data_IF_992489392464
#
_entry.id   IF_992489392464
#
_cell.length_a   1.000
_cell.length_b   1.000
_cell.length_c   1.000
_cell.angle_alpha   90.00
_cell.angle_beta   90.00
_cell.angle_gamma   90.00
#
_symmetry.space_group_name_H-M   'P 1'
#
loop_
_entity.id
_entity.type
_entity.pdbx_description
1 polymer ?
#
# COMPACT_ATOMS: atom_id res chain seq x y z
N UNK A 1 10.74 -19.85 28.24
CA UNK A 1 10.34 -18.25 28.16
C UNK A 1 8.84 -18.38 28.24
N UNK A 2 8.00 -17.31 28.73
CA UNK A 2 6.55 -17.69 28.96
C UNK A 2 6.05 -17.13 27.33
N UNK A 3 4.91 -17.96 27.41
CA UNK A 3 4.36 -17.69 25.69
C UNK A 3 3.99 -16.24 25.60
N UNK A 4 3.54 -15.43 26.46
CA UNK A 4 3.67 -14.06 26.33
C UNK A 4 4.65 -13.27 25.90
N UNK A 5 5.55 -13.42 26.38
CA UNK A 5 7.13 -13.01 26.14
C UNK A 5 7.35 -13.29 24.75
N UNK A 6 7.33 -14.24 24.44
CA UNK A 6 7.97 -14.67 22.84
C UNK A 6 6.54 -14.09 21.80
N UNK A 7 5.61 -13.80 22.04
CA UNK A 7 4.49 -13.32 21.35
C UNK A 7 4.75 -11.63 21.24
N UNK A 8 5.03 -11.32 22.43
CA UNK A 8 5.64 -9.58 22.33
C UNK A 8 6.75 -9.31 21.64
N UNK A 9 8.02 -10.13 22.34
CA UNK A 9 9.01 -10.27 21.28
C UNK A 9 8.73 -10.04 19.91
N UNK A 10 8.08 -11.30 19.31
CA UNK A 10 7.94 -11.49 17.59
C UNK A 10 6.93 -10.53 17.40
N UNK A 11 6.01 -10.06 17.73
CA UNK A 11 5.14 -8.72 17.34
C UNK A 11 6.13 -7.22 17.38
N UNK A 12 6.45 -6.90 18.42
CA UNK A 12 7.71 -6.00 18.48
C UNK A 12 8.73 -5.87 17.69
N UNK A 13 9.51 -6.93 17.05
CA UNK A 13 10.33 -7.56 15.73
C UNK A 13 9.50 -7.16 14.05
N UNK A 14 8.69 -7.95 14.28
CA UNK A 14 7.67 -7.36 13.17
C UNK A 14 7.01 -6.38 12.92
N UNK A 15 6.69 -5.67 14.08
CA UNK A 15 6.29 -4.14 13.74
C UNK A 15 7.55 -3.18 13.66
N UNK A 16 8.55 -3.34 13.91
CA UNK A 16 9.89 -2.88 13.70
C UNK A 16 9.93 -2.52 12.50
N UNK A 17 10.41 -4.28 11.90
CA UNK A 17 10.49 -3.94 10.41
C UNK A 17 9.20 -3.75 9.69
N UNK A 18 7.50 -4.09 9.63
CA UNK A 18 6.95 -3.30 9.11
C UNK A 18 6.73 -1.71 8.99
N UNK A 19 6.88 -0.73 10.30
CA UNK A 19 6.75 0.29 10.30
C UNK A 19 8.00 0.79 10.28
N UNK A 20 9.11 0.67 9.91
CA UNK A 20 10.50 1.21 10.17
C UNK A 20 11.84 0.81 8.95
N UNK A 21 12.17 -0.88 9.21
CA UNK A 21 13.29 -1.10 7.78
C UNK A 21 12.48 -1.36 6.30
N UNK A 22 11.06 -1.70 6.47
CA UNK A 22 10.52 -1.67 5.15
C UNK A 22 10.59 -0.25 4.18
N UNK A 23 10.65 0.81 4.65
CA UNK A 23 10.52 1.81 4.31
C UNK A 23 12.62 2.73 4.02
N UNK A 24 13.00 1.94 4.83
CA UNK A 24 14.50 2.57 4.81
C UNK A 24 15.45 1.40 4.59
N UNK A 25 15.33 0.05 4.27
CA UNK A 25 15.72 -0.81 3.28
C UNK A 25 16.00 -0.80 2.01
N UNK A 26 14.41 -1.12 1.69
CA UNK A 26 14.34 -1.64 0.15
C UNK A 26 15.10 -0.30 -0.93
N UNK A 27 14.50 1.05 -0.35
CA UNK A 27 14.55 1.61 -1.04
C UNK A 27 16.41 2.11 -1.52
N UNK A 28 17.22 1.82 -0.55
CA UNK A 28 18.73 2.36 -0.73
C UNK A 28 19.23 0.53 -1.36
N UNK A 29 18.85 -0.20 -1.24
CA UNK A 29 18.94 -1.35 -2.25
C UNK A 29 18.50 -1.68 -3.68
N UNK A 30 17.69 -0.91 -4.19
CA UNK A 30 16.96 -0.88 -5.61
C UNK A 30 17.61 0.70 -5.83
N UNK A 31 17.06 1.57 -5.16
CA UNK A 31 17.20 3.20 -5.86
C UNK A 31 19.00 3.60 -5.76
N UNK A 32 19.10 4.18 -6.75
CA UNK A 32 20.49 4.82 -6.42
C UNK A 32 21.17 6.14 -7.58
N UNK A 33 21.25 6.58 -7.35
CA UNK A 33 22.18 7.67 -8.37
C UNK A 33 22.76 6.90 -9.51
N UNK A 34 22.52 7.13 -11.14
CA UNK A 34 23.10 6.21 -11.14
C UNK A 34 24.25 6.70 -11.93
N UNK A 35 24.72 7.63 -11.53
CA UNK A 35 26.26 8.39 -11.74
C UNK A 35 27.34 7.82 -11.68
N UNK A 36 27.21 6.83 -10.98
CA UNK A 36 28.47 6.34 -9.87
C UNK A 36 29.66 5.98 -11.03
N UNK A 37 29.28 5.30 -12.33
CA UNK A 37 29.78 4.73 -13.14
C UNK A 37 31.08 5.42 -14.17
N UNK A 38 30.77 7.49 -14.36
CA UNK A 38 31.38 7.70 -15.27
C UNK A 38 31.57 9.06 -14.31
N UNK A 39 32.94 9.36 -14.22
CA UNK A 39 33.61 10.41 -13.91
C UNK A 39 33.79 10.93 -12.73
N UNK A 40 34.30 10.90 -11.94
CA UNK A 40 34.55 11.31 -10.82
C UNK A 40 34.97 12.98 -10.74
N UNK A 41 35.28 13.53 -11.82
CA UNK A 41 35.59 15.21 -12.15
C UNK A 41 34.31 15.93 -12.21
N UNK A 42 33.55 15.34 -12.58
CA UNK A 42 31.95 15.45 -13.19
C UNK A 42 30.63 16.02 -11.67
N UNK A 43 30.87 17.15 -11.47
CA UNK A 43 29.78 17.36 -10.65
C UNK A 43 28.11 17.42 -11.10
N UNK A 44 27.41 16.87 -10.32
CA UNK A 44 26.01 16.69 -10.82
C UNK A 44 24.97 17.11 -10.50
N UNK A 45 24.01 17.50 -10.15
CA UNK A 45 22.75 18.06 -9.19
C UNK A 45 21.59 16.95 -9.38
N UNK A 46 21.39 16.42 -7.91
CA UNK A 46 20.51 15.63 -7.70
C UNK A 46 19.38 15.76 -7.42
N UNK A 47 18.23 15.50 -8.03
CA UNK A 47 16.85 15.51 -8.39
C UNK A 47 15.75 14.17 -7.56
N UNK A 48 14.86 14.69 -7.63
CA UNK A 48 14.20 13.53 -6.87
C UNK A 48 12.39 14.28 -7.04
N UNK A 49 11.71 13.40 -8.09
CA UNK A 49 10.62 13.85 -8.90
C UNK A 49 9.12 12.74 -8.05
N UNK A 50 8.32 13.28 -7.27
CA UNK A 50 7.13 12.65 -6.81
C UNK A 50 6.32 13.45 -7.49
N UNK A 51 5.42 12.50 -7.28
CA UNK A 51 3.88 12.18 -7.96
C UNK A 51 2.38 11.84 -7.34
N UNK A 52 1.46 12.72 -7.76
CA UNK A 52 -0.18 12.56 -7.23
C UNK A 52 -0.24 11.92 -5.61
N UNK A 53 0.22 12.85 -4.78
CA UNK A 53 0.15 13.11 -3.48
C UNK A 53 -1.93 12.97 -3.13
N UNK A 54 -2.40 13.86 -3.84
CA UNK A 54 -3.83 13.87 -3.66
C UNK A 54 -4.44 13.94 -2.82
N UNK A 55 -3.94 14.90 -1.33
CA UNK A 55 -4.52 14.74 0.00
C UNK A 55 -6.00 14.59 0.03
N UNK A 56 -6.67 13.52 0.59
CA UNK A 56 -8.10 13.48 0.78
C UNK A 56 -9.16 14.78 1.82
N UNK A 57 -9.91 14.96 0.79
CA UNK A 57 -10.88 15.78 1.63
C UNK A 57 -11.75 15.27 2.41
N UNK A 58 -12.39 16.35 3.16
CA UNK A 58 -13.81 16.13 4.41
C UNK A 58 -14.97 15.74 4.02
N UNK A 59 -15.07 15.46 2.89
CA UNK A 59 -16.48 14.39 2.60
C UNK A 59 -17.21 13.55 2.97
N UNK A 60 -18.55 13.02 2.35
CA UNK A 60 -19.35 12.71 4.11
C UNK A 60 -19.37 11.53 4.57
N UNK A 61 -18.54 11.12 5.24
CA UNK A 61 -18.55 9.83 6.16
C UNK A 61 -17.28 9.91 7.14
N UNK A 62 -17.42 10.56 7.88
CA UNK A 62 -16.00 10.71 9.14
C UNK A 62 -15.20 9.71 9.81
N UNK A 63 -16.06 8.67 10.54
CA UNK A 63 -14.79 8.32 11.73
C UNK A 63 -14.11 6.86 10.18
N UNK A 64 -14.47 6.18 9.37
CA UNK A 64 -13.92 5.58 8.64
C UNK A 64 -13.07 6.51 8.02
N UNK A 65 -13.19 7.70 7.52
CA UNK A 65 -12.01 8.57 6.15
C UNK A 65 -10.96 8.86 7.25
N UNK A 66 -11.38 9.52 8.35
CA UNK A 66 -10.13 10.16 8.65
C UNK A 66 -8.95 9.08 9.36
N UNK A 67 -9.51 7.75 9.90
CA UNK A 67 -8.52 6.79 9.88
C UNK A 67 -7.72 6.45 8.57
N UNK A 68 -8.21 5.98 7.59
CA UNK A 68 -8.09 6.02 6.02
C UNK A 68 -7.42 7.23 5.31
N UNK A 69 -7.92 8.52 5.87
CA UNK A 69 -7.01 9.78 5.76
C UNK A 69 -5.60 9.51 6.61
N UNK A 70 -5.80 9.65 7.79
CA UNK A 70 -4.85 9.47 8.38
C UNK A 70 -3.41 8.21 8.36
N UNK A 71 -4.13 7.11 8.03
CA UNK A 71 -3.15 6.46 7.68
C UNK A 71 -2.51 6.44 6.03
N UNK A 72 -3.06 7.17 5.59
CA UNK A 72 -2.78 7.68 4.09
C UNK A 72 -1.13 8.52 4.13
N UNK A 73 -1.54 9.94 5.22
CA UNK A 73 -0.56 10.98 5.53
C UNK A 73 0.53 10.21 6.23
N UNK A 74 0.21 9.72 7.19
CA UNK A 74 1.41 8.72 8.23
C UNK A 74 1.98 7.63 6.74
N UNK A 75 1.66 7.20 6.10
CA UNK A 75 2.46 6.44 4.96
C UNK A 75 3.60 7.39 4.01
N UNK A 76 2.72 8.37 3.24
CA UNK A 76 3.45 9.65 2.69
C UNK A 76 4.55 10.14 3.16
N UNK A 77 3.79 10.83 5.05
CA UNK A 77 5.49 11.00 5.42
C UNK A 77 6.89 10.13 6.03
N UNK A 78 6.19 8.74 6.15
CA UNK A 78 7.19 7.44 6.74
C UNK A 78 7.94 7.65 5.19
N UNK A 79 7.43 7.16 4.24
CA UNK A 79 7.89 7.68 2.69
C UNK A 79 8.69 8.62 2.70
N UNK A 80 8.35 9.81 2.73
CA UNK A 80 9.35 10.96 2.22
C UNK A 80 10.37 11.32 3.00
N UNK A 81 10.08 10.81 4.13
CA UNK A 81 11.51 11.30 5.69
C UNK A 81 12.55 10.04 5.83
N UNK A 82 12.07 9.14 5.22
CA UNK A 82 12.80 7.87 5.74
C UNK A 82 13.39 6.68 3.73
N UNK A 83 12.51 6.91 3.26
CA UNK A 83 12.86 6.41 1.73
C UNK A 83 13.74 7.31 0.79
N UNK A 84 12.47 8.96 0.60
CA UNK A 84 13.32 9.58 -0.57
C UNK A 84 14.48 10.91 -0.11
N UNK A 85 13.83 11.15 1.03
CA UNK A 85 14.99 11.91 1.48
C UNK A 85 16.50 11.84 2.42
N UNK A 86 16.56 10.31 2.53
CA UNK A 86 17.89 9.90 2.81
C UNK A 86 19.13 10.24 1.21
N UNK A 87 18.44 10.01 0.26
CA UNK A 87 18.99 10.52 -1.28
C UNK A 87 19.99 11.71 -0.92
N UNK A 88 19.65 12.31 -0.35
CA UNK A 88 20.00 13.89 -0.30
C UNK A 88 20.30 14.61 -1.05
N UNK A 89 18.51 14.78 -1.93
CA UNK A 89 18.27 15.60 -3.38
C UNK A 89 18.50 17.15 -2.94
N UNK A 90 19.63 17.85 -4.11
CA UNK A 90 19.73 19.37 -4.23
C UNK A 90 18.11 19.96 -5.06
N UNK A 91 17.06 19.17 -5.69
CA UNK A 91 16.17 19.75 -5.55
C UNK A 91 14.95 18.36 -5.97
N UNK A 92 13.52 18.99 -5.13
CA UNK A 92 12.67 18.08 -5.17
C UNK A 92 12.00 18.75 -5.98
N UNK A 93 11.00 17.74 -6.91
CA UNK A 93 10.41 18.12 -8.00
C UNK A 93 8.73 17.81 -7.55
N UNK A 94 7.63 18.25 -8.00
CA UNK A 94 6.20 17.72 -7.65
C UNK A 94 5.56 17.79 -8.77
N UNK A 95 5.05 17.14 -8.95
CA UNK A 95 4.47 16.54 -10.14
C UNK A 95 3.66 17.11 -10.37
N UNK A 96 2.82 17.60 -9.51
CA UNK A 96 1.19 17.69 -9.28
C UNK A 96 0.13 17.06 -8.64
N UNK A 97 -1.22 17.17 -8.82
CA UNK A 97 -1.93 16.69 -8.17
C UNK A 97 -1.94 16.36 -6.23
N UNK A 98 -1.65 17.35 -5.83
CA UNK A 98 -1.54 17.54 -4.59
C UNK A 98 -2.98 17.43 -3.47
N UNK A 99 -3.92 17.60 -4.15
CA UNK A 99 -5.79 17.25 -3.31
C UNK A 99 -5.94 16.91 -4.09
N UNK A 100 -7.31 16.25 -3.62
CA UNK A 100 -8.45 15.20 -4.25
C UNK A 100 -9.84 16.18 -4.51
N UNK A 101 -9.53 16.81 -5.00
CA UNK A 101 -10.59 17.76 -5.74
C UNK A 101 -10.42 19.57 -5.35
N UNK A 102 -9.67 20.47 -5.66
CA UNK A 102 -9.79 21.64 -5.22
C UNK A 102 -10.53 22.36 -5.92
N UNK A 103 -11.28 22.14 -6.48
CA UNK A 103 -12.47 23.37 -7.48
C UNK A 103 -13.71 23.36 -6.47
N UNK A 104 -13.82 22.77 -5.56
CA UNK A 104 -14.88 22.83 -4.40
C UNK A 104 -14.74 22.94 -3.03
N UNK A 105 -13.87 23.31 -2.35
CA UNK A 105 -13.49 23.47 -1.23
C UNK A 105 -13.38 24.30 -0.09
N UNK A 106 -13.72 25.07 0.58
CA UNK A 106 -13.58 26.83 0.97
C UNK A 106 -11.99 27.29 1.38
N UNK A 107 -11.85 28.19 1.32
CA UNK A 107 -10.31 28.84 1.60
C UNK A 107 -9.98 28.19 2.83
N UNK A 108 -10.55 28.01 4.03
CA UNK A 108 -9.75 27.62 4.98
C UNK A 108 -9.71 25.76 4.97
N UNK A 109 -10.26 25.09 4.33
CA UNK A 109 -10.16 23.76 3.68
C UNK A 109 -8.89 23.56 2.93
N UNK A 110 -8.51 24.69 2.34
CA UNK A 110 -7.50 24.54 1.36
C UNK A 110 -6.56 24.78 1.87
N UNK A 111 -6.38 26.02 2.89
CA UNK A 111 -5.04 26.27 3.79
C UNK A 111 -4.91 24.88 5.04
N UNK A 112 -6.02 24.26 5.46
CA UNK A 112 -5.69 22.97 6.57
C UNK A 112 -5.02 21.77 5.66
N UNK A 113 -5.48 21.25 4.42
CA UNK A 113 -4.85 20.87 3.33
C UNK A 113 -3.77 21.22 2.98
N UNK A 114 -3.33 22.09 2.52
CA UNK A 114 -1.89 22.76 2.61
C UNK A 114 -0.92 23.18 3.19
N UNK A 115 -1.65 23.22 4.85
CA UNK A 115 -0.90 22.73 5.44
C UNK A 115 -0.31 21.27 6.16
N UNK A 116 -1.46 20.16 6.07
CA UNK A 116 -1.08 18.88 6.06
C UNK A 116 -0.03 18.67 5.08
N UNK A 117 0.05 19.18 3.65
CA UNK A 117 0.68 19.15 2.53
C UNK A 117 2.30 19.39 2.98
N UNK A 118 2.77 20.62 3.38
CA UNK A 118 3.71 20.66 4.31
C UNK A 118 4.17 20.35 5.43
N UNK A 119 3.19 19.85 6.64
CA UNK A 119 3.93 18.83 7.41
C UNK A 119 4.25 17.72 6.31
N UNK A 120 3.39 16.76 5.84
CA UNK A 120 3.98 15.43 5.09
C UNK A 120 5.10 15.76 4.76
N UNK A 121 5.25 16.22 3.71
CA UNK A 121 6.94 16.51 3.14
C UNK A 121 7.99 17.48 3.98
N UNK A 122 6.77 17.98 5.40
CA UNK A 122 8.30 18.70 6.25
C UNK A 122 8.85 19.84 5.36
N UNK A 123 8.39 20.76 4.58
CA UNK A 123 8.27 21.38 3.60
C UNK A 123 9.22 22.69 4.38
N UNK A 124 8.29 22.91 5.52
CA UNK A 124 8.76 24.28 6.65
C UNK A 124 10.35 24.01 6.99
N UNK A 125 10.96 22.86 7.46
CA UNK A 125 12.39 22.50 7.61
C UNK A 125 13.23 22.65 6.54
N UNK A 126 12.90 21.82 5.52
CA UNK A 126 13.57 21.96 3.75
C UNK A 126 14.06 23.24 3.94
N UNK A 127 13.32 23.87 3.95
CA UNK A 127 13.44 25.89 2.97
C UNK A 127 13.98 26.22 4.50
N UNK A 128 13.51 26.04 5.66
CA UNK A 128 14.40 26.56 6.67
C UNK A 128 16.37 26.15 6.86
N UNK A 129 16.32 25.12 6.75
CA UNK A 129 17.86 23.97 7.45
C UNK A 129 18.27 23.43 6.12
N UNK A 130 17.77 23.49 4.86
CA UNK A 130 18.95 22.52 3.78
C UNK A 130 18.48 24.02 2.62
N UNK A 131 19.45 23.40 1.84
CA UNK A 131 19.87 23.79 0.24
C UNK A 131 19.21 23.68 -0.48
N UNK A 132 18.12 22.38 -0.09
CA UNK A 132 17.32 21.75 -1.34
C UNK A 132 16.24 22.65 -1.52
N UNK A 133 15.87 23.14 -2.97
CA UNK A 133 14.89 23.26 -3.76
C UNK A 133 13.79 22.78 -3.94
N UNK A 134 12.58 23.38 -4.01
CA UNK A 134 11.38 22.77 -4.43
C UNK A 134 10.66 23.52 -5.94
N UNK A 135 10.07 22.94 -6.51
CA UNK A 135 9.41 22.74 -7.23
C UNK A 135 7.69 22.38 -7.54
N UNK A 136 6.99 23.25 -8.03
CA UNK A 136 5.57 22.11 -8.10
C UNK A 136 5.03 22.27 -9.14
N UNK A 137 4.67 21.11 -10.48
CA UNK A 137 3.72 21.20 -11.72
C UNK A 137 2.44 21.51 -11.04
N UNK A 138 1.72 21.73 -11.99
CA UNK A 138 -0.21 21.68 -12.10
C UNK A 138 -1.04 20.66 -12.13
N UNK A 139 -1.06 19.66 -11.24
CA UNK A 139 -2.24 19.01 -11.68
C UNK A 139 -3.80 19.29 -11.93
N UNK A 140 -4.38 17.89 -12.65
CA UNK A 140 -5.81 18.80 -13.17
C UNK A 140 -6.45 18.88 -11.77
N UNK A 141 -6.65 18.49 -10.64
CA UNK A 141 -7.16 18.72 -9.58
C UNK A 141 -6.49 19.87 -8.95
N UNK A 142 -5.52 20.34 -9.40
CA UNK A 142 -5.23 21.69 -8.55
C UNK A 142 -5.65 22.92 -8.71
N UNK A 143 -6.28 23.10 -9.87
CA UNK A 143 -6.48 24.42 -10.50
C UNK A 143 -7.47 25.12 -10.28
N UNK A 144 -8.44 24.39 -9.21
CA UNK A 144 -9.32 25.02 -8.95
C UNK A 144 -9.48 26.65 -8.20
N UNK A 145 -8.50 27.00 -7.85
CA UNK A 145 -8.57 28.68 -7.64
C UNK A 145 -7.30 28.98 -8.04
N UNK A 146 -6.95 29.50 -9.33
CA UNK A 146 -5.48 30.00 -10.28
C UNK A 146 -4.77 30.46 -8.80
N UNK A 147 -5.24 31.58 -8.57
CA UNK A 147 -5.06 32.69 -7.22
C UNK A 147 -4.47 31.92 -5.80
N UNK A 148 -4.78 31.01 -5.85
CA UNK A 148 -5.11 29.99 -4.92
C UNK A 148 -3.86 29.18 -4.61
N UNK A 149 -3.74 28.84 -6.27
CA UNK A 149 -2.33 27.78 -6.34
C UNK A 149 -1.16 28.36 -6.44
N UNK A 150 -1.05 29.91 -7.91
CA UNK A 150 0.19 30.45 -7.71
C UNK A 150 0.89 31.04 -6.24
N UNK A 151 0.14 31.42 -5.41
CA UNK A 151 0.08 31.60 -4.54
C UNK A 151 0.73 31.07 -3.31
N UNK A 152 0.89 29.78 -3.22
CA UNK A 152 0.91 28.73 -2.71
C UNK A 152 2.15 27.72 -3.46
N UNK A 153 2.23 27.95 -4.66
CA UNK A 153 3.17 26.42 -5.66
C UNK A 153 4.09 27.54 -6.89
N UNK A 154 3.99 28.53 -7.01
CA UNK A 154 4.37 29.38 -8.02
C UNK A 154 3.76 29.09 -9.19
N UNK A 155 4.02 29.82 -10.50
CA UNK A 155 3.31 29.51 -11.89
C UNK A 155 2.87 28.30 -12.48
N UNK A 156 2.15 28.28 -13.05
CA UNK A 156 1.61 26.66 -13.83
C UNK A 156 2.87 26.88 -14.82
N UNK A 157 2.94 27.74 -15.42
CA UNK A 157 4.40 27.64 -16.65
C UNK A 157 5.28 27.94 -15.90
N UNK A 158 6.49 27.36 -15.91
CA UNK A 158 7.87 27.80 -15.21
C UNK A 158 8.95 27.07 -16.21
N UNK A 159 10.22 27.69 -16.31
CA UNK A 159 11.31 27.39 -16.71
C UNK A 159 12.05 27.46 -15.43
N UNK A 160 13.31 26.62 -15.01
CA UNK A 160 14.58 26.18 -14.14
C UNK A 160 15.35 25.48 -15.13
N UNK A 161 16.80 26.27 -14.41
CA UNK A 161 17.69 25.27 -15.15
C UNK A 161 18.11 25.13 -13.97
N UNK A 162 18.85 23.75 -13.75
CA UNK A 162 19.10 22.85 -12.52
C UNK A 162 20.44 21.98 -13.27
N UNK A 163 21.81 22.18 -12.43
CA UNK A 163 22.94 22.25 -13.20
C UNK A 163 23.11 22.98 -14.64
N UNK A 164 23.19 22.05 -15.81
CA UNK A 164 23.64 23.01 -17.24
C UNK A 164 22.16 22.19 -17.88
N UNK A 165 20.96 21.81 -17.20
CA UNK A 165 20.08 21.38 -18.06
C UNK A 165 18.60 22.05 -17.86
N UNK A 166 17.90 22.90 -19.14
CA UNK A 166 16.57 23.72 -18.65
C UNK A 166 15.55 23.05 -18.25
N UNK A 167 14.99 22.21 -17.13
CA UNK A 167 13.80 21.88 -17.08
C UNK A 167 12.46 23.28 -17.56
N UNK A 168 11.27 22.89 -18.13
CA UNK A 168 10.31 23.46 -18.62
C UNK A 168 9.05 22.82 -17.97
N UNK A 169 8.25 23.21 -17.15
CA UNK A 169 7.16 23.35 -16.48
C UNK A 169 6.08 23.65 -17.22
N UNK A 170 5.03 22.55 -17.56
CA UNK A 170 3.86 23.36 -18.52
C UNK A 170 2.41 23.00 -17.67
N UNK A 171 1.55 23.72 -17.97
CA UNK A 171 -0.01 24.06 -17.34
C UNK A 171 -0.29 22.92 -18.57
N UNK A 172 -0.20 21.22 -18.57
CA UNK A 172 -1.18 20.12 -18.96
C UNK A 172 -3.00 20.41 -19.34
N UNK A 173 -3.38 21.20 -18.47
CA UNK A 173 -4.68 21.35 -18.34
C UNK A 173 -5.24 22.59 -19.24
N UNK A 174 -4.16 23.62 -19.39
CA UNK A 174 -4.86 24.88 -19.61
C UNK A 174 -4.04 24.72 -21.04
N UNK A 175 -3.28 23.88 -21.60
CA UNK A 175 -2.68 23.38 -22.75
C UNK A 175 -3.64 23.09 -24.12
N UNK A 176 -4.35 22.16 -23.57
CA UNK A 176 -5.38 21.49 -24.19
C UNK A 176 -6.83 22.45 -23.98
N UNK A 177 -7.05 23.63 -22.97
CA UNK A 177 -7.71 24.40 -22.97
C UNK A 177 -8.84 25.00 -24.07
N UNK A 178 -9.69 25.67 -23.87
CA UNK A 178 -10.61 26.00 -24.82
C UNK A 178 -10.57 27.09 -26.05
N UNK A 179 -10.37 27.09 -27.12
CA UNK A 179 -10.06 27.78 -27.52
C UNK A 179 -10.34 29.59 -27.60
N UNK A 180 -11.54 29.54 -27.12
CA UNK A 180 -12.16 30.93 -26.29
C UNK A 180 -12.36 30.74 -25.40
N UNK A 181 -11.99 30.32 -24.65
CA UNK A 181 -12.03 30.63 -22.81
C UNK A 181 -10.61 31.87 -22.69
N UNK A 182 -10.23 32.13 -21.38
CA UNK A 182 -9.75 33.27 -20.88
C UNK A 182 -8.36 32.79 -21.03
N UNK A 183 -8.15 31.50 -20.76
CA UNK A 183 -6.65 30.83 -21.16
C UNK A 183 -6.76 29.40 -22.28
N UNK A 184 -6.40 30.26 -23.07
CA UNK A 184 -6.47 29.23 -24.39
C UNK A 184 -5.00 28.50 -24.68
N UNK A 185 -5.19 27.35 -25.44
CA UNK A 185 -4.01 26.87 -25.68
C UNK A 185 -2.75 27.46 -26.79
N UNK A 186 -3.31 28.74 -27.46
CA UNK A 186 -2.62 29.14 -28.28
C UNK A 186 -1.56 30.35 -27.38
N UNK A 187 -2.25 30.62 -26.21
CA UNK A 187 -1.79 31.60 -25.04
C UNK A 187 -1.15 31.07 -24.17
N UNK A 188 -1.31 29.41 -23.84
CA UNK A 188 0.22 28.33 -23.52
C UNK A 188 0.90 28.43 -23.98
N UNK A 189 1.32 27.97 -25.41
CA UNK A 189 2.07 28.23 -26.13
C UNK A 189 2.84 29.42 -26.80
N UNK A 190 2.29 30.81 -26.65
CA UNK A 190 3.19 32.09 -26.13
C UNK A 190 3.25 32.08 -24.93
N UNK A 191 3.42 31.42 -23.94
CA UNK A 191 3.52 31.86 -22.59
C UNK A 191 4.89 30.66 -22.63
N UNK A 192 4.92 29.32 -23.20
CA UNK A 192 5.94 28.66 -23.19
C UNK A 192 6.98 29.28 -24.21
N UNK A 193 6.91 29.70 -24.85
CA UNK A 193 7.66 30.27 -26.19
C UNK A 193 8.60 31.64 -25.34
N UNK A 194 7.86 32.38 -24.96
CA UNK A 194 8.58 33.62 -23.81
C UNK A 194 9.51 32.69 -22.62
N UNK A 195 9.40 31.62 -22.16
CA UNK A 195 10.49 30.74 -21.30
C UNK A 195 11.19 29.95 -22.67
N UNK A 196 11.50 30.37 -23.34
CA UNK A 196 12.42 30.04 -24.56
C UNK A 196 13.71 30.63 -25.22
N UNK A 197 14.94 31.03 -24.33
CA UNK A 197 15.83 31.04 -24.32
C UNK A 197 16.49 30.67 -25.72
N UNK A 198 17.62 31.16 -26.17
CA UNK A 198 18.37 30.73 -26.95
C UNK A 198 19.62 30.22 -26.28
N UNK A 199 19.24 29.17 -25.71
CA UNK A 199 19.65 28.17 -24.92
C UNK A 199 19.93 27.07 -25.59
N UNK A 200 21.16 26.59 -25.56
CA UNK A 200 22.07 25.52 -26.25
C UNK A 200 21.76 23.86 -24.72
N UNK A 201 21.31 24.48 -23.83
CA UNK A 201 21.20 23.57 -22.77
C UNK A 201 20.04 22.04 -22.87
N UNK A 202 20.60 21.34 -22.54
CA UNK A 202 19.52 19.84 -22.95
C UNK A 202 17.98 19.75 -22.12
N UNK A 203 16.66 19.31 -22.70
CA UNK A 203 15.64 19.91 -21.96
C UNK A 203 15.01 19.04 -21.36
N UNK A 204 14.32 19.12 -20.37
CA UNK A 204 13.26 18.56 -20.22
C UNK A 204 12.18 19.11 -19.74
N UNK A 205 11.10 18.15 -20.25
CA UNK A 205 9.43 18.53 -20.09
C UNK A 205 9.00 17.97 -19.14
N UNK A 206 8.41 18.67 -18.41
CA UNK A 206 7.39 18.30 -17.12
C UNK A 206 6.05 19.18 -17.40
N UNK A 207 5.38 17.68 -17.27
CA UNK A 207 3.74 17.38 -17.82
C UNK A 207 2.94 16.82 -16.71
N UNK A 208 2.02 17.24 -16.24
CA UNK A 208 1.48 16.45 -14.71
C UNK A 208 0.57 15.07 -16.10
N UNK A 209 -0.63 15.45 -16.66
CA UNK A 209 -0.93 14.76 -17.81
C UNK A 209 0.55 14.29 -18.94
N UNK A 210 -0.04 13.06 -19.17
CA UNK A 210 1.27 12.15 -20.37
C UNK A 210 0.92 12.68 -21.73
N UNK A 211 1.97 12.64 -22.35
CA UNK A 211 1.96 13.35 -23.52
C UNK A 211 1.03 11.75 -24.42
N UNK A 212 0.54 12.15 -25.79
CA UNK A 212 -0.40 11.35 -26.26
C UNK A 212 0.91 10.06 -27.04
N UNK A 213 -0.30 9.34 -26.47
CA UNK A 213 0.11 8.05 -26.89
C UNK A 213 -1.32 7.10 -27.65
N UNK A 214 -0.78 6.12 -28.89
CA UNK A 214 -2.20 5.34 -29.17
C UNK A 214 -2.83 4.26 -27.80
N UNK A 215 -3.52 3.95 -28.25
CA UNK A 215 -4.12 2.54 -27.41
C UNK A 215 -2.91 1.65 -27.31
N UNK A 216 -3.45 0.88 -26.43
CA UNK A 216 -2.49 -0.51 -25.93
C UNK A 216 -0.81 -0.09 -26.42
N UNK A 217 -0.15 1.51 -26.04
CA UNK A 217 0.59 1.52 -26.44
C UNK A 217 1.66 0.52 -24.78
N UNK A 218 2.92 0.03 -24.99
CA UNK A 218 3.29 -0.71 -23.95
C UNK A 218 4.32 0.17 -23.41
N UNK A 219 3.71 -0.07 -22.00
CA UNK A 219 4.62 1.03 -20.67
C UNK A 219 5.96 0.47 -20.19
N UNK A 220 6.38 -0.46 -20.96
CA UNK A 220 7.68 -0.66 -20.16
C UNK A 220 7.81 -2.37 -19.31
N UNK A 221 8.04 -2.41 -18.97
CA UNK A 221 8.58 -3.53 -17.86
C UNK A 221 8.07 -3.60 -16.17
N UNK A 222 8.02 -1.95 -15.88
CA UNK A 222 7.99 -1.67 -14.88
C UNK A 222 6.18 -1.10 -14.38
N UNK A 223 5.27 -1.50 -15.44
CA UNK A 223 4.13 -1.04 -15.17
C UNK A 223 3.30 -2.44 -14.31
N UNK A 224 2.64 -2.00 -13.29
CA UNK A 224 1.63 -3.33 -12.73
C UNK A 224 0.26 -3.16 -13.19
N UNK A 225 -0.43 -2.43 -13.42
CA UNK A 225 -1.81 -2.77 -13.54
C UNK A 225 -2.08 -2.82 -15.57
N UNK A 226 -3.55 -2.79 -15.71
CA UNK A 226 -3.43 -2.75 -17.75
C UNK A 226 -2.90 -1.44 -18.11
N UNK A 227 -3.41 -1.36 -19.11
CA UNK A 227 -2.41 0.01 -19.91
C UNK A 227 -3.75 0.63 -20.13
N UNK A 228 -3.95 2.22 -19.32
CA UNK A 228 -4.74 3.18 -19.53
C UNK A 228 -4.83 3.72 -21.03
N UNK A 229 -6.01 2.96 -21.85
CA UNK A 229 -6.21 3.82 -23.23
C UNK A 229 -6.60 5.44 -23.45
N UNK A 230 -6.63 6.21 -24.32
CA UNK A 230 -7.06 7.54 -24.71
C UNK A 230 -8.49 7.63 -24.24
N UNK A 231 -8.85 8.66 -23.25
CA UNK A 231 -9.96 8.47 -22.65
C UNK A 231 -9.96 10.09 -22.20
N UNK A 232 -11.19 11.30 -23.07
CA UNK A 232 -11.17 12.17 -23.29
C UNK A 232 -13.06 12.89 -22.89
N UNK A 233 -13.21 13.35 -21.61
CA UNK A 233 -14.33 13.52 -21.36
C UNK A 233 -14.62 15.61 -21.45
N UNK A 234 -16.23 16.01 -21.97
CA UNK A 234 -16.25 17.12 -22.95
C UNK A 234 -17.37 18.14 -22.12
N UNK A 235 -17.29 18.76 -21.89
CA UNK A 235 -18.78 19.70 -21.66
C UNK A 235 -19.77 19.75 -23.22
N UNK A 236 -20.54 19.13 -23.19
CA UNK A 236 -21.50 18.96 -23.77
C UNK A 236 -21.68 20.07 -24.69
N UNK A 237 -21.95 20.71 -26.20
CA UNK A 237 -22.09 21.93 -26.80
C UNK A 237 -20.46 22.77 -26.19
N UNK A 238 -19.96 22.44 -25.43
CA UNK A 238 -18.87 23.82 -24.63
C UNK A 238 -17.36 23.24 -25.40
N UNK A 239 -16.63 22.28 -26.02
CA UNK A 239 -16.03 21.84 -26.79
C UNK A 239 -14.63 21.55 -25.36
N UNK A 240 -15.22 22.59 -24.24
CA UNK A 240 -13.93 22.41 -22.96
C UNK A 240 -13.63 20.95 -22.44
N UNK A 241 -12.45 20.66 -22.32
CA UNK A 241 -11.74 19.74 -21.52
C UNK A 241 -12.27 19.46 -20.10
N UNK A 242 -12.66 18.66 -19.29
CA UNK A 242 -13.15 18.59 -17.86
C UNK A 242 -12.27 17.35 -17.50
N UNK A 243 -11.52 16.55 -17.94
CA UNK A 243 -10.74 15.26 -17.93
C UNK A 243 -10.02 14.37 -19.03
N UNK A 244 -9.25 14.72 -19.07
CA UNK A 244 -8.36 13.57 -19.95
C UNK A 244 -7.11 12.84 -19.55
N UNK A 245 -6.99 11.67 -20.31
CA UNK A 245 -5.80 10.07 -19.45
C UNK A 245 -4.42 11.26 -19.96
N UNK A 246 -5.14 11.97 -21.33
CA UNK A 246 -3.14 12.30 -22.14
C UNK A 246 -3.61 13.54 -22.82
N UNK A 247 -2.25 14.18 -23.06
CA UNK A 247 -3.05 15.69 -23.66
C UNK A 247 -3.08 15.24 -25.01
N UNK A 248 -3.83 16.23 -26.02
CA UNK A 248 -4.04 15.80 -27.26
C UNK A 248 -2.81 15.79 -28.27
N UNK A 249 -2.92 14.98 -29.36
CA UNK A 249 -1.98 14.71 -30.31
C UNK A 249 -1.38 15.98 -31.17
N UNK A 250 -2.58 16.57 -31.83
CA UNK A 250 -1.78 17.96 -31.97
C UNK A 250 -1.27 18.66 -31.14
N UNK A 251 -1.37 18.97 -29.55
CA UNK A 251 -0.66 19.67 -28.25
C UNK A 251 0.39 19.17 -28.29
N UNK A 252 0.83 17.82 -28.38
CA UNK A 252 1.51 16.91 -28.31
C UNK A 252 2.46 17.37 -28.84
N UNK A 253 2.29 17.33 -30.23
CA UNK A 253 3.23 17.36 -31.53
C UNK A 253 3.47 18.84 -31.77
N UNK A 254 2.70 19.66 -31.41
CA UNK A 254 3.33 20.90 -31.11
C UNK A 254 4.27 21.38 -29.61
N UNK A 255 4.10 20.82 -28.57
CA UNK A 255 5.27 21.02 -27.66
C UNK A 255 6.71 20.45 -27.66
N UNK A 256 6.41 19.30 -28.39
CA UNK A 256 7.56 18.39 -28.46
C UNK A 256 8.41 18.96 -29.81
N UNK A 257 7.91 19.60 -31.00
CA UNK A 257 8.65 20.54 -32.03
C UNK A 257 9.18 21.68 -31.80
N UNK A 258 8.52 22.40 -30.33
CA UNK A 258 8.70 23.83 -29.96
C UNK A 258 10.19 23.44 -28.92
N UNK A 259 9.86 22.72 -27.81
CA UNK A 259 10.77 22.40 -26.87
C UNK A 259 11.71 21.90 -27.17
N UNK A 260 11.58 20.86 -27.94
CA UNK A 260 13.02 19.60 -28.43
C UNK A 260 13.47 19.06 -27.26
N UNK A 261 12.71 18.44 -25.85
CA UNK A 261 13.16 17.97 -25.16
C UNK A 261 13.85 16.38 -25.72
N UNK A 262 15.10 16.58 -24.51
CA UNK A 262 15.91 15.36 -24.60
C UNK A 262 14.86 14.04 -23.55
N UNK A 263 14.15 14.31 -22.65
CA UNK A 263 13.12 13.99 -21.68
C UNK A 263 12.56 14.35 -21.14
N UNK A 264 11.25 13.83 -20.61
CA UNK A 264 9.40 13.78 -20.47
C UNK A 264 9.79 13.65 -19.48
N UNK A 265 9.05 13.92 -18.18
CA UNK A 265 8.54 13.43 -17.27
C UNK A 265 6.90 13.71 -16.95
N UNK A 266 5.92 12.69 -16.34
CA UNK A 266 4.93 12.79 -16.13
C UNK A 266 4.56 11.99 -15.07
N UNK A 267 2.87 11.89 -14.91
CA UNK A 267 2.23 11.99 -13.77
C UNK A 267 0.74 11.67 -13.85
N UNK A 268 -0.19 10.94 -13.43
CA UNK A 268 -1.81 11.36 -13.72
C UNK A 268 -2.19 9.78 -14.02
N UNK A 269 -1.21 9.27 -14.39
CA UNK A 269 -1.57 7.31 -14.74
C UNK A 269 -1.42 6.90 -14.24
N UNK A 270 -0.74 7.21 -12.17
CA UNK A 270 -0.59 6.63 -11.04
C UNK A 270 0.33 5.72 -11.20
N UNK A 271 0.33 4.88 -12.29
CA UNK A 271 1.51 3.56 -12.53
C UNK A 271 2.83 4.37 -13.39
N UNK A 272 3.85 3.30 -13.19
CA UNK A 272 5.03 3.02 -14.00
C UNK A 272 4.88 3.09 -15.65
N UNK A 273 5.28 4.20 -15.78
CA UNK A 273 5.11 4.03 -18.08
C UNK A 273 6.22 4.19 -18.14
N UNK A 274 7.10 3.98 -19.32
CA UNK A 274 8.30 4.47 -20.19
C UNK A 274 7.61 4.28 -21.51
N UNK A 275 7.54 5.17 -22.29
CA UNK A 275 7.35 5.73 -23.73
C UNK A 275 8.45 6.44 -24.73
N UNK A 276 8.21 5.89 -26.01
CA UNK A 276 9.15 6.80 -26.93
C UNK A 276 8.95 8.05 -27.71
N UNK A 277 9.38 8.85 -28.09
CA UNK A 277 7.88 10.19 -29.05
C UNK A 277 9.37 10.35 -29.49
N UNK A 278 8.72 10.20 -31.37
CA UNK A 278 9.50 10.92 -32.41
C UNK A 278 9.22 12.17 -32.80
N UNK A 279 10.13 13.32 -32.97
CA UNK A 279 9.36 14.41 -33.73
C UNK A 279 10.56 15.05 -35.15
N UNK A 280 10.10 15.49 -35.74
CA UNK A 280 11.43 16.07 -36.83
C UNK A 280 12.21 15.81 -36.75
N UNK A 281 13.05 16.54 -36.08
CA UNK A 281 14.72 16.26 -35.78
C UNK A 281 14.81 16.06 -34.33
N UNK A 282 14.28 15.06 -33.56
CA UNK A 282 14.69 14.49 -32.82
C UNK A 282 13.69 13.07 -32.11
N UNK A 283 14.07 12.45 -30.59
CA UNK A 283 13.57 11.60 -29.98
C UNK A 283 13.63 12.41 -27.84
N UNK A 284 11.94 12.44 -27.79
CA UNK A 284 12.03 11.87 -26.25
C UNK A 284 11.95 10.71 -25.88
N UNK A 285 12.38 9.89 -24.56
CA UNK A 285 11.78 9.55 -23.76
C UNK A 285 10.99 9.85 -22.54
N UNK A 286 9.78 9.56 -22.76
CA UNK A 286 8.93 9.71 -21.70
C UNK A 286 9.08 9.08 -20.49
N UNK A 287 9.34 9.29 -19.16
CA UNK A 287 8.70 8.57 -18.17
C UNK A 287 7.47 8.93 -17.09
N UNK A 288 6.30 8.36 -17.55
CA UNK A 288 5.55 8.79 -16.20
C UNK A 288 5.91 7.88 -14.80
N UNK A 289 5.52 9.06 -13.80
CA UNK A 289 6.34 8.70 -12.63
C UNK A 289 4.66 8.24 -11.73
N UNK A 290 5.14 6.93 -11.24
CA UNK A 290 3.77 6.09 -10.44
C UNK A 290 3.46 6.93 -9.43
N UNK A 291 2.51 7.15 -8.43
CA UNK A 291 2.00 7.89 -7.51
C UNK A 291 2.89 7.26 -6.00
N UNK A 292 2.71 8.62 -5.25
CA UNK A 292 3.68 8.93 -4.19
C UNK A 292 2.60 7.73 -3.12
N UNK A 293 1.39 7.68 -3.46
CA UNK A 293 0.03 7.28 -2.16
C UNK A 293 -0.30 5.94 -2.47
N UNK A 294 -0.23 4.82 -1.64
CA UNK A 294 -0.29 3.36 -2.12
C UNK A 294 -2.13 3.28 -2.06
N UNK A 295 -3.07 4.53 -2.52
CA UNK A 295 -4.03 3.99 -2.77
C UNK A 295 -5.16 4.29 -3.94
N UNK A 296 -4.36 4.80 -4.58
CA UNK A 296 -4.96 5.31 -6.52
C UNK A 296 -4.16 4.17 -7.57
N UNK A 297 -5.03 3.03 -6.85
CA UNK A 297 -5.06 1.64 -7.80
C UNK A 297 -3.96 0.97 -8.15
N UNK A 298 -2.82 1.97 -8.09
CA UNK A 298 -1.37 1.21 -8.14
C UNK A 298 -0.94 0.78 -7.05
N UNK A 299 -0.47 -0.43 -7.03
CA UNK A 299 -0.14 -1.18 -5.72
C UNK A 299 1.63 -1.06 -5.29
N UNK A 300 2.14 -0.74 -6.53
CA UNK A 300 3.48 -0.39 -6.45
C UNK A 300 4.22 1.24 -6.37
N UNK A 301 3.28 1.77 -5.46
CA UNK A 301 3.60 3.70 -5.29
C UNK A 301 5.58 3.66 -5.63
N UNK A 302 5.86 5.02 -6.32
CA UNK A 302 7.10 5.35 -6.67
C UNK A 302 7.64 6.92 -6.20
N UNK A 303 8.47 6.93 -6.69
CA UNK A 303 9.28 8.40 -7.08
C UNK A 303 10.56 7.62 -8.16
N UNK A 304 10.97 8.91 -8.66
CA UNK A 304 12.14 8.91 -9.77
C UNK A 304 13.13 9.78 -9.37
N UNK A 305 13.97 9.04 -9.45
CA UNK A 305 15.77 10.03 -9.08
C UNK A 305 16.14 10.44 -10.32
N UNK A 306 16.51 11.57 -10.63
CA UNK A 306 17.29 12.20 -11.65
C UNK A 306 18.73 12.74 -11.77
N UNK A 307 19.53 12.59 -12.23
CA UNK A 307 20.87 12.86 -12.30
C UNK A 307 20.93 14.23 -13.09
N UNK A 308 21.53 15.42 -12.94
CA UNK A 308 21.44 16.24 -14.40
C UNK A 308 23.40 16.49 -14.16
N UNK A 309 24.14 16.76 -15.07
CA UNK A 309 25.51 17.10 -15.49
C UNK A 309 25.85 18.32 -15.46
N UNK A 310 26.30 18.58 -14.90
CA UNK A 310 26.72 19.95 -14.79
C UNK A 310 28.46 20.38 -15.95
N UNK A 311 28.23 19.73 -17.03
CA UNK A 311 29.62 19.33 -18.08
C UNK A 311 28.82 18.58 -19.37
N UNK A 312 28.30 19.00 -20.48
CA UNK A 312 27.62 18.07 -21.37
C UNK A 312 28.29 18.11 -22.66
N UNK A 313 29.06 17.13 -22.95
CA UNK A 313 29.41 16.86 -24.43
C UNK A 313 27.96 16.47 -25.46
N UNK A 314 27.01 15.84 -24.95
CA UNK A 314 25.93 15.52 -25.61
C UNK A 314 24.78 15.47 -24.48
N UNK A 315 23.56 15.66 -25.53
CA UNK A 315 22.15 15.82 -24.16
C UNK A 315 21.69 15.04 -23.68
N UNK A 316 21.89 13.64 -24.55
CA UNK A 316 21.54 12.16 -23.88
C UNK A 316 22.43 11.34 -22.70
N UNK A 317 23.69 12.12 -22.64
CA UNK A 317 24.55 11.68 -21.59
C UNK A 317 24.55 12.68 -20.45
N UNK A 318 24.02 13.71 -20.33
CA UNK A 318 23.58 14.89 -19.77
C UNK A 318 22.57 14.58 -18.25
N UNK A 319 21.64 13.06 -18.46
CA UNK A 319 20.55 12.96 -17.94
C UNK A 319 20.79 11.40 -17.61
N UNK A 320 20.45 11.38 -16.24
CA UNK A 320 20.24 10.21 -16.04
C UNK A 320 19.07 9.82 -14.73
N UNK A 321 18.13 8.94 -15.55
CA UNK A 321 17.03 8.60 -14.29
C UNK A 321 17.05 7.31 -13.70
N UNK A 322 16.36 7.19 -12.91
CA UNK A 322 16.32 5.64 -11.57
C UNK A 322 15.07 5.72 -11.42
N UNK A 323 13.77 4.78 -11.61
CA UNK A 323 12.93 4.42 -10.97
C UNK A 323 12.60 3.81 -9.93
N UNK A 324 12.52 4.68 -8.35
CA UNK A 324 12.58 4.26 -7.29
C UNK A 324 11.03 3.45 -6.43
N UNK A 325 10.62 1.97 -6.32
CA UNK A 325 9.77 1.88 -5.58
C UNK A 325 9.93 1.77 -3.70
N UNK A 326 8.42 2.05 -3.51
CA UNK A 326 8.53 2.60 -2.14
C UNK A 326 7.29 1.30 -1.42
N UNK A 327 7.49 1.31 -0.27
CA UNK A 327 6.82 -0.13 0.56
C UNK A 327 5.40 -0.31 0.20
N UNK A 328 5.21 -1.19 -0.18
CA UNK A 328 3.75 -2.13 -0.79
C UNK A 328 3.32 -2.37 0.44
N UNK A 329 2.44 -0.85 1.09
CA UNK A 329 1.66 -0.78 2.42
C UNK A 329 0.46 -1.94 2.28
N UNK A 330 -0.55 -2.13 1.49
CA UNK A 330 -1.34 -3.70 1.50
C UNK A 330 -0.93 -4.90 1.97
N UNK A 331 0.81 -5.13 1.52
CA UNK A 331 1.59 -6.26 1.98
C UNK A 331 1.74 -6.31 3.37
N UNK A 332 2.73 -5.19 3.93
CA UNK A 332 2.74 -5.31 5.58
C UNK A 332 1.01 -5.36 5.97
N UNK A 333 -0.12 -4.40 5.97
CA UNK A 333 -1.38 -4.77 6.79
C UNK A 333 -1.71 -6.21 6.05
N UNK A 334 -2.11 -6.80 5.10
CA UNK A 334 -2.06 -8.06 5.01
C UNK A 334 -0.93 -9.27 5.84
N UNK A 335 0.32 -8.64 6.28
CA UNK A 335 1.22 -9.78 7.34
C UNK A 335 0.30 -8.90 8.72
N UNK A 336 0.57 -7.87 9.02
CA UNK A 336 -0.26 -7.85 10.18
C UNK A 336 -1.71 -8.48 10.80
N UNK A 337 -2.25 -8.84 9.59
CA UNK A 337 -3.52 -9.33 10.14
C UNK A 337 -3.51 -11.14 10.18
N UNK A 338 -2.12 -11.52 8.89
CA UNK A 338 -1.87 -13.16 8.94
C UNK A 338 -1.47 -13.40 10.64
N UNK A 339 -0.71 -12.63 11.21
CA UNK A 339 0.46 -12.70 12.42
C UNK A 339 -0.78 -12.57 13.72
N UNK A 340 -1.82 -11.28 13.48
CA UNK A 340 -2.95 -11.34 14.18
C UNK A 340 -3.99 -13.14 14.22
N UNK A 341 -4.41 -12.96 13.39
CA UNK A 341 -5.14 -14.93 12.95
C UNK A 341 -4.26 -16.12 13.36
N UNK A 342 -2.87 -15.66 13.39
CA UNK A 342 -2.22 -16.35 13.84
C UNK A 342 -1.77 -16.39 15.41
N UNK A 343 -1.98 -15.37 15.96
CA UNK A 343 -1.23 -15.02 17.40
C UNK A 343 -2.80 -15.87 17.93
N UNK A 344 -3.82 -15.07 17.49
CA UNK A 344 -5.56 -15.87 17.94
C UNK A 344 -5.26 -17.68 18.31
N UNK A 345 -4.91 -17.83 17.12
CA UNK A 345 -5.08 -19.71 16.66
C UNK A 345 -4.03 -20.17 17.81
N UNK A 346 -2.97 -19.35 18.29
CA UNK A 346 -1.74 -19.73 19.49
C UNK A 346 -2.58 -19.84 20.32
N UNK A 347 -2.98 -18.72 20.98
CA UNK A 347 -3.42 -18.58 22.08
C UNK A 347 -4.93 -19.50 22.44
N UNK A 348 -5.81 -19.55 21.66
CA UNK A 348 -6.77 -20.79 21.50
C UNK A 348 -6.40 -22.62 22.03
N UNK A 349 -5.07 -22.21 21.27
CA UNK A 349 -4.90 -24.01 21.46
C UNK A 349 -3.77 -24.28 22.33
N UNK A 350 -2.89 -23.17 22.92
CA UNK A 350 -1.93 -23.19 23.86
C UNK A 350 -2.11 -23.73 25.11
N UNK A 351 -2.82 -23.95 26.04
CA UNK A 351 -3.04 -24.82 27.06
C UNK A 351 -4.70 -24.99 27.10
N UNK A 352 -5.01 -25.80 26.32
CA UNK A 352 -5.91 -27.10 26.69
C UNK A 352 -4.55 -28.59 26.62
N UNK A 353 -3.66 -27.82 26.63
CA UNK A 353 -2.24 -28.86 26.31
C UNK A 353 -1.74 -28.99 28.19
N UNK A 354 -1.54 -28.30 28.30
CA UNK A 354 -0.68 -28.32 29.64
C UNK A 354 -1.52 -29.06 30.53
N UNK A 355 -2.93 -28.95 30.92
CA UNK A 355 -3.71 -29.59 31.73
C UNK A 355 -3.32 -31.19 31.06
N UNK A 356 -3.14 -31.53 30.51
CA UNK A 356 -3.10 -32.73 29.66
C UNK A 356 -1.70 -33.47 29.70
N UNK A 357 -0.50 -33.12 29.71
CA UNK A 357 0.83 -33.45 30.12
C UNK A 357 0.99 -33.61 31.38
N UNK A 358 0.61 -32.76 31.95
CA UNK A 358 0.49 -32.69 33.82
C UNK A 358 -0.38 -33.76 34.25
N UNK A 359 -1.52 -33.92 33.32
CA UNK A 359 -2.14 -35.27 34.04
C UNK A 359 -2.37 -36.92 33.82
N UNK A 360 -1.33 -36.94 32.63
CA UNK A 360 -0.60 -38.12 31.74
C UNK A 360 0.70 -38.47 32.89
N UNK A 361 1.26 -37.18 33.45
CA UNK A 361 2.64 -37.91 33.73
C UNK A 361 2.07 -38.00 35.34
N UNK A 362 1.22 -37.42 35.82
CA UNK A 362 0.67 -38.08 37.31
C UNK A 362 0.54 -39.57 36.91
N UNK A 363 -0.32 -40.03 36.38
CA UNK A 363 -0.99 -41.42 36.11
C UNK A 363 0.45 -42.30 35.42
N UNK A 364 0.94 -42.03 35.21
CA UNK A 364 2.49 -42.76 35.59
C UNK A 364 3.12 -43.18 36.62
N UNK A 365 3.26 -42.01 37.15
CA UNK A 365 3.76 -41.70 38.45
C UNK A 365 3.14 -42.36 40.09
N UNK A 366 1.78 -42.44 39.43
CA UNK A 366 0.79 -43.10 40.22
C UNK A 366 0.87 -44.98 40.41
N UNK A 367 0.99 -45.27 38.83
CA UNK A 367 0.80 -46.19 38.73
C UNK A 367 2.41 -47.49 39.06
N UNK A 368 3.35 -46.64 39.02
CA UNK A 368 4.73 -47.15 39.50
C UNK A 368 4.38 -46.88 41.37
N UNK A 369 4.00 -45.93 41.70
CA UNK A 369 3.97 -46.27 42.94
C UNK A 369 3.11 -47.10 43.87
N UNK A 370 1.56 -47.55 43.06
CA UNK A 370 0.82 -48.55 43.50
C UNK A 370 1.49 -50.32 43.62
N UNK A 371 2.66 -50.46 42.24
CA UNK A 371 3.16 -51.46 42.36
C UNK A 371 3.86 -52.09 43.31
N UNK A 372 4.25 -51.32 44.51
CA UNK A 372 5.78 -51.37 45.43
C UNK A 372 4.78 -51.99 46.64
N UNK A 373 3.51 -52.04 46.98
CA UNK A 373 2.81 -52.00 48.07
C UNK A 373 1.91 -53.90 48.39
N UNK A 374 2.67 -54.84 48.11
CA UNK A 374 2.27 -56.08 48.05
C UNK A 374 2.90 -56.62 49.86
N UNK A 375 2.26 -55.93 50.99
CA UNK A 375 3.15 -56.61 51.89
C UNK A 375 2.95 -57.85 52.63
N UNK A 376 3.63 -58.76 52.41
CA UNK A 376 3.18 -60.08 53.23
C UNK A 376 2.49 -60.10 54.52
N UNK A 377 1.20 -60.69 54.41
CA UNK A 377 0.36 -61.04 55.79
C UNK A 377 1.43 -61.55 56.33
N UNK A 378 1.91 -61.27 57.53
CA UNK A 378 2.57 -62.38 58.69
C UNK A 378 0.71 -63.15 59.67
N UNK A 379 1.30 -64.32 59.84
CA UNK A 379 0.16 -65.05 60.24
C UNK A 379 0.68 -65.11 61.72
N UNK A 380 -0.28 -64.74 62.87
CA UNK A 380 -0.25 -64.99 64.21
C UNK A 380 -1.38 -66.00 64.66
N UNK A 381 -0.91 -66.61 65.64
CA UNK A 381 -2.02 -67.40 66.10
C UNK A 381 -3.35 -67.22 67.38
N UNK A 382 -4.18 -67.57 67.26
CA UNK A 382 -5.49 -67.77 67.89
C UNK A 382 -5.17 -68.08 69.38
N UNK A 383 -5.33 -67.10 70.51
CA UNK A 383 -5.54 -68.00 71.62
C UNK A 383 -7.18 -67.92 72.13
N UNK A 384 -7.59 -68.94 72.54
CA UNK A 384 -8.96 -69.02 73.06
C UNK A 384 -9.44 -68.79 74.68
N UNK A 385 -10.07 -68.10 74.93
CA UNK A 385 -10.70 -68.78 76.55
C UNK A 385 -11.51 -68.31 76.24
N UNK A 386 -12.72 -69.08 77.16
CA UNK A 386 -14.67 -69.63 77.14
C UNK A 386 -15.31 -69.60 77.87
N UNK A 387 -16.39 -68.95 77.78
CA UNK A 387 -17.73 -68.90 78.72
C UNK A 387 -17.89 -68.33 79.59
N UNK A 388 -18.90 -68.11 80.56
CA UNK A 388 -20.16 -68.25 79.90
C UNK A 388 -20.93 -67.21 81.14
N UNK A 389 -22.81 -66.84 80.53
CA UNK A 389 -23.60 -67.29 79.40
C UNK A 389 -24.81 -66.87 79.76
N UNK A 390 -25.97 -66.51 78.47
CA UNK A 390 -26.72 -66.22 79.03
C UNK A 390 -27.58 -66.14 77.36
N UNK A 391 -29.11 -67.14 76.96
CA UNK A 391 -30.02 -66.69 75.87
C UNK A 391 -30.59 -65.56 75.44
N UNK A 392 -31.25 -65.42 74.47
CA UNK A 392 -31.40 -66.23 73.30
C UNK A 392 -32.20 -65.57 72.45
N UNK A 393 -32.89 -66.51 71.39
CA UNK A 393 -33.81 -66.51 70.63
C UNK A 393 -33.66 -65.23 69.15
N UNK A 394 -32.92 -65.50 67.75
CA UNK A 394 -34.07 -66.18 66.94
C UNK A 394 -35.29 -64.81 66.27
N UNK A 395 -35.36 -64.97 65.03
CA UNK A 395 -35.23 -65.93 63.75
C UNK A 395 -34.50 -65.32 62.41
N UNK A 396 -33.81 -66.24 61.96
CA UNK A 396 -33.69 -66.16 60.31
C UNK A 396 -34.77 -66.09 59.06
N UNK A 397 -34.70 -65.80 57.99
CA UNK A 397 -34.89 -65.90 57.11
C UNK A 397 -34.28 -65.20 55.46
N UNK A 398 -33.47 -65.52 54.71
CA UNK A 398 -33.91 -65.14 53.33
C UNK A 398 -33.39 -66.44 52.76
N UNK A 399 -34.28 -65.57 51.40
CA UNK A 399 -34.09 -66.29 50.05
C UNK A 399 -34.42 -65.21 48.94
N UNK A 400 -33.60 -65.14 47.71
CA UNK A 400 -33.03 -65.62 46.86
C UNK A 400 -33.63 -66.13 45.81
N UNK A 401 -32.71 -65.88 44.15
CA UNK A 401 -33.61 -65.90 43.24
C UNK A 401 -34.47 -67.03 42.45
N UNK A 402 -34.83 -66.91 41.74
CA UNK A 402 -35.65 -67.44 40.27
C UNK A 402 -35.36 -66.56 38.76
N UNK A 403 -34.81 -66.95 37.92
CA UNK A 403 -34.98 -66.30 36.20
C UNK A 403 -35.78 -67.42 35.81
N UNK A 404 -35.71 -67.18 34.30
CA UNK A 404 -36.12 -67.95 33.20
C UNK A 404 -37.62 -68.00 33.13
N UNK A 405 -38.08 -68.38 32.13
CA UNK A 405 -37.98 -67.87 30.60
C UNK A 405 -39.26 -67.39 29.85
N UNK A 406 -39.25 -66.66 28.46
CA UNK A 406 -39.97 -67.06 27.37
C UNK A 406 -40.98 -66.26 27.11
N UNK A 407 -40.44 -65.43 25.64
CA UNK A 407 -41.96 -65.11 24.54
C UNK A 407 -41.67 -63.41 24.97
N UNK A 408 -41.69 -62.44 23.92
CA UNK A 408 -41.71 -62.83 22.68
C UNK A 408 -41.05 -61.80 22.00
N UNK A 409 -40.27 -62.04 20.64
CA UNK A 409 -40.12 -60.74 19.97
C UNK A 409 -40.23 -59.23 19.23
N UNK A 410 -39.28 -58.24 19.50
CA UNK A 410 -39.34 -57.47 18.46
C UNK A 410 -38.15 -57.10 17.89
N UNK A 411 -37.76 -57.05 16.69
CA UNK A 411 -36.16 -56.15 16.36
C UNK A 411 -35.84 -54.76 16.47
N UNK A 412 -35.28 -54.05 17.01
CA UNK A 412 -34.55 -53.21 17.06
C UNK A 412 -32.77 -53.21 16.49
N UNK A 413 -32.72 -52.33 15.36
CA UNK A 413 -31.39 -52.09 14.67
C UNK A 413 -30.54 -51.55 15.18
N UNK A 414 -29.68 -52.09 16.09
CA UNK A 414 -28.80 -51.28 16.81
C UNK A 414 -28.00 -50.57 15.96
N UNK A 415 -27.81 -49.15 15.66
CA UNK A 415 -26.90 -48.35 15.18
C UNK A 415 -25.91 -47.71 15.45
N UNK A 416 -24.55 -47.90 15.63
CA UNK A 416 -23.13 -47.65 15.94
C UNK A 416 -23.07 -46.12 15.81
N UNK A 417 -23.51 -45.43 16.40
CA UNK A 417 -23.48 -43.83 16.20
C UNK A 417 -22.14 -43.29 17.25
N UNK A 418 -21.41 -43.37 15.81
CA UNK A 418 -19.74 -43.09 16.38
C UNK A 418 -19.88 -41.54 16.82
N UNK A 419 -19.63 -41.33 17.94
CA UNK A 419 -19.07 -40.18 18.68
C UNK A 419 -18.08 -39.41 18.16
N UNK A 420 -18.07 -39.27 16.87
CA UNK A 420 -16.85 -37.84 16.20
C UNK A 420 -16.91 -36.42 17.30
N UNK A 421 -15.57 -36.37 17.76
CA UNK A 421 -16.12 -35.15 18.72
C UNK A 421 -16.79 -33.33 18.44
N UNK A 422 -17.46 -33.02 19.03
CA UNK A 422 -17.70 -31.59 18.49
C UNK A 422 -16.10 -30.95 17.50
N UNK A 423 -15.37 -30.72 18.42
CA UNK A 423 -14.15 -30.09 18.00
C UNK A 423 -13.60 -30.12 16.83
N UNK A 424 -13.73 -31.49 16.41
CA UNK A 424 -13.31 -31.84 14.53
C UNK A 424 -14.28 -31.46 13.90
N UNK A 425 -15.85 -31.20 14.20
CA UNK A 425 -17.05 -30.12 13.21
C UNK A 425 -16.50 -28.50 13.55
N UNK A 426 -16.00 -28.31 14.33
CA UNK A 426 -15.77 -27.42 14.58
C UNK A 426 -14.28 -26.61 13.50
N UNK A 427 -13.39 -27.67 14.13
CA UNK A 427 -12.23 -27.10 13.49
C UNK A 427 -12.16 -27.78 11.65
N UNK A 428 -13.24 -28.39 11.53
CA UNK A 428 -13.66 -28.66 10.09
C UNK A 428 -14.34 -27.38 9.26
N UNK A 429 -14.70 -27.01 10.24
CA UNK A 429 -15.71 -25.49 9.51
C UNK A 429 -15.01 -24.04 9.70
N UNK A 430 -13.80 -23.78 10.84
CA UNK A 430 -12.60 -23.57 10.94
C UNK A 430 -11.66 -23.19 9.47
N UNK A 431 -11.27 -24.71 9.19
CA UNK A 431 -10.49 -24.97 8.10
C UNK A 431 -11.35 -24.44 6.54
N UNK A 432 -12.80 -24.82 6.77
CA UNK A 432 -13.24 -24.52 5.35
C UNK A 432 -12.97 -22.69 5.53
N UNK A 433 -13.54 -21.70 6.35
CA UNK A 433 -13.20 -20.41 6.62
C UNK A 433 -11.98 -19.73 6.21
N UNK A 434 -10.98 -20.62 6.91
CA UNK A 434 -9.36 -20.44 6.70
C UNK A 434 -9.23 -20.53 4.96
N UNK A 435 -9.94 -21.48 4.38
CA UNK A 435 -9.47 -22.15 2.85
C UNK A 435 -10.78 -21.01 1.88
N UNK A 436 -11.84 -20.50 2.29
CA UNK A 436 -12.35 -19.30 1.97
C UNK A 436 -11.94 -18.19 1.45
N UNK A 437 -10.76 -18.09 3.21
CA UNK A 437 -10.36 -16.40 3.03
C UNK A 437 -8.71 -16.57 2.64
N UNK A 438 -8.34 -17.65 2.52
CA UNK A 438 -6.79 -18.25 2.22
C UNK A 438 -6.62 -18.99 0.59
N UNK A 439 -8.06 -19.40 0.12
CA UNK A 439 -8.18 -19.67 -1.34
C UNK A 439 -7.91 -18.21 -2.12
N UNK A 440 -6.78 -18.06 -3.25
CA UNK A 440 -7.46 -16.75 -4.27
C UNK A 440 -9.14 -17.03 -4.68
N UNK A 441 -9.77 -15.93 -4.30
CA UNK A 441 -10.50 -15.63 -4.68
C UNK A 441 -10.54 -14.77 -6.27
N UNK A 442 -10.12 -15.66 -7.59
CA UNK A 442 -10.47 -15.53 -8.24
C UNK A 442 -12.50 -14.90 -8.84
N UNK A 443 -13.10 -14.05 -8.09
CA UNK A 443 -13.68 -13.15 -8.56
C UNK A 443 -13.23 -12.23 -9.40
N UNK A 444 -13.49 -12.89 -10.81
CA UNK A 444 -14.39 -12.41 -11.81
C UNK A 444 -14.53 -10.71 -11.78
N UNK A 445 -13.23 -9.97 -11.68
CA UNK A 445 -13.81 -8.78 -12.19
C UNK A 445 -13.66 -8.62 -14.00
N UNK A 446 -14.92 -9.05 -14.53
CA UNK A 446 -15.11 -8.49 -15.31
C UNK A 446 -15.82 -7.19 -15.42
N UNK A 447 -15.40 -6.66 -16.37
CA UNK A 447 -16.06 -5.73 -16.99
C UNK A 447 -17.71 -5.46 -17.10
N UNK A 448 -17.75 -4.99 -15.99
CA UNK A 448 -19.92 -4.45 -16.12
C UNK A 448 -19.45 -3.23 -17.03
N UNK A 449 -18.96 -3.34 -18.55
CA UNK A 449 -19.50 -1.91 -18.74
C UNK A 449 -20.82 -1.07 -18.41
N UNK A 450 -20.98 -0.49 -18.00
CA UNK A 450 -21.74 0.37 -17.28
C UNK A 450 -22.64 1.01 -17.14
N UNK A 451 -21.93 2.53 -17.27
CA UNK A 451 -22.66 3.50 -16.49
C UNK A 451 -23.32 3.65 -14.93
N UNK A 452 -22.04 4.37 -14.05
CA UNK A 452 -22.74 5.65 -13.38
C UNK A 452 -22.18 6.87 -14.26
N UNK A 453 -23.53 7.62 -14.08
CA UNK A 453 -23.11 8.98 -14.41
C UNK A 453 -22.65 9.97 -13.38
N UNK A 454 -21.86 10.78 -13.27
CA UNK A 454 -21.34 11.74 -12.43
C UNK A 454 -22.38 12.67 -13.04
N UNK A 455 -23.43 12.41 -12.54
CA UNK A 455 -24.55 13.87 -12.60
C UNK A 455 -25.57 14.01 -11.30
N UNK A 456 -25.27 15.05 -10.76
CA UNK A 456 -26.83 15.42 -10.00
C UNK A 456 -26.14 15.17 -8.41
N UNK A 457 -25.32 15.37 -7.50
CA UNK A 457 -26.03 16.27 -6.11
C UNK A 457 -26.26 17.61 -6.55
N UNK A 458 -27.10 18.25 -6.12
CA UNK A 458 -27.00 19.71 -6.15
C UNK A 458 -27.18 20.33 -5.16
#
# INVERSE_FOLDING_TARGET
MKLTIFLSLFWAMNLLYGEWFAYLVPSRWTCYWTCIYIDYSSSYAKIAAIADPQLMDRTSLPLAREVVRFYSELYMRRTFLSSILPFNPDVILFLGDYFDGSNSISDEEWQESLGSFKHIFNLNRIHKTSNTKTYYLSGNQDIGSSDSYESAFGASNFKVTIGEVDFIGIDAQTLDGHPQGNFTSDTCLKGILNLLDISSNPRVLLSHIPLYRPDWTPCGPHRSSPIINQLVHRVDHGQEIVYQNYITEKSTNSILELIRPALVLSAHDHDQCTVSHAYNNGHATEHTVGTVRWQQGNLYPSFMLLSAKNSSVSPKDALMTNICFLPVQTHIYTWYLSLFAMTVVVILLWPASEVHITRKLSSFTDAEGAMHLIKKTKKVSVVKESSSTQRGNAVMRSKVHKQEDAGSASEDVGTHRTNRPRANMIIWRFLRATRALLAPTFLYMHSSSSRIPWTKIS
#
